data_IF_183010622524
#
_entry.id   IF_183010622524
#
_cell.length_a   1.000
_cell.length_b   1.000
_cell.length_c   1.000
_cell.angle_alpha   90.00
_cell.angle_beta   90.00
_cell.angle_gamma   90.00
#
_symmetry.space_group_name_H-M   'P 1'
#
loop_
_entity.id
_entity.type
_entity.pdbx_description
1 polymer ?
#
# COMPACT_ATOMS: atom_id res chain seq x y z
N UNK A 1 -22.61 -29.48 -38.30
CA UNK A 1 -22.43 -28.35 -37.25
C UNK A 1 -21.93 -29.01 -36.23
N UNK A 2 -20.70 -28.50 -35.60
CA UNK A 2 -20.76 -28.72 -33.81
C UNK A 2 -19.00 -28.16 -33.61
N UNK A 3 -18.71 -26.54 -33.10
CA UNK A 3 -17.85 -26.25 -33.33
C UNK A 3 -17.67 -26.94 -31.46
N UNK A 4 -16.92 -27.10 -31.11
CA UNK A 4 -16.55 -27.69 -29.85
C UNK A 4 -15.83 -26.36 -29.05
N UNK A 5 -16.59 -25.95 -28.33
CA UNK A 5 -16.32 -25.51 -27.53
C UNK A 5 -15.35 -25.49 -26.46
N UNK A 6 -14.16 -25.22 -26.97
CA UNK A 6 -13.06 -25.19 -25.71
C UNK A 6 -13.98 -24.68 -24.58
N UNK A 7 -14.11 -24.62 -23.16
CA UNK A 7 -14.17 -24.21 -22.28
C UNK A 7 -13.55 -24.00 -21.08
N UNK A 8 -11.81 -23.44 -21.60
CA UNK A 8 -11.08 -23.52 -21.06
C UNK A 8 -11.39 -22.49 -19.56
N UNK A 9 -11.35 -23.37 -18.48
CA UNK A 9 -11.44 -22.41 -17.08
C UNK A 9 -10.67 -21.55 -17.03
N UNK A 10 -10.72 -20.08 -16.94
CA UNK A 10 -10.16 -18.77 -16.92
C UNK A 10 -8.52 -19.37 -15.59
N UNK A 11 -7.61 -19.75 -15.35
CA UNK A 11 -6.75 -20.10 -14.91
C UNK A 11 -6.33 -18.58 -14.45
N UNK A 12 -7.21 -18.19 -13.27
CA UNK A 12 -7.11 -17.58 -12.17
C UNK A 12 -5.32 -17.44 -12.11
N UNK A 13 -4.64 -16.05 -12.97
CA UNK A 13 -3.39 -16.63 -12.64
C UNK A 13 -2.92 -15.35 -11.44
N UNK A 14 -2.31 -16.01 -10.35
CA UNK A 14 -2.02 -15.48 -9.14
C UNK A 14 -1.43 -14.44 -9.35
N UNK A 15 -1.95 -13.04 -9.10
CA UNK A 15 -1.02 -11.39 -9.32
C UNK A 15 0.06 -11.88 -8.41
N UNK A 16 1.61 -12.28 -9.45
CA UNK A 16 2.77 -11.82 -8.40
C UNK A 16 3.65 -10.55 -8.19
N UNK A 17 4.11 -10.58 -6.71
CA UNK A 17 4.61 -9.72 -6.60
C UNK A 17 5.98 -9.20 -7.10
N UNK A 18 6.28 -7.57 -8.06
CA UNK A 18 7.58 -7.97 -8.28
C UNK A 18 8.75 -7.38 -7.95
N UNK A 19 9.64 -7.82 -7.82
CA UNK A 19 10.80 -7.77 -7.35
C UNK A 19 11.85 -6.79 -7.06
N UNK A 20 11.92 -5.52 -8.25
CA UNK A 20 12.44 -4.25 -8.86
C UNK A 20 11.80 -3.62 -8.75
N UNK A 21 10.87 -3.39 -7.77
CA UNK A 21 10.38 -1.98 -7.95
C UNK A 21 10.36 -1.84 -6.45
N UNK A 22 9.77 -0.17 -6.45
CA UNK A 22 10.04 0.45 -4.90
C UNK A 22 8.79 -0.10 -4.16
N UNK A 23 8.69 -0.08 -3.03
CA UNK A 23 7.85 -0.71 -1.88
C UNK A 23 6.43 -0.18 -1.87
N UNK A 24 6.33 1.07 -2.38
CA UNK A 24 4.68 1.26 -3.00
C UNK A 24 3.63 0.47 -3.93
N UNK A 25 4.39 0.30 -4.75
CA UNK A 25 4.31 -1.15 -6.14
C UNK A 25 4.42 -2.52 -5.23
N UNK A 26 5.10 -2.57 -4.62
CA UNK A 26 5.17 -4.10 -3.88
C UNK A 26 4.10 -4.35 -3.00
N UNK A 27 3.43 -3.15 -2.28
CA UNK A 27 2.31 -3.21 -1.48
C UNK A 27 1.28 -3.52 -2.09
N UNK A 28 0.59 -2.99 -3.40
CA UNK A 28 0.13 -2.74 -4.14
C UNK A 28 -0.10 -4.14 -4.74
N UNK A 29 0.90 -4.66 -5.26
CA UNK A 29 1.09 -6.06 -6.12
C UNK A 29 0.79 -6.98 -4.66
N UNK A 30 1.46 -6.86 -3.48
CA UNK A 30 0.94 -7.81 -2.33
C UNK A 30 -0.39 -7.90 -2.23
N UNK A 31 -0.72 -6.89 -1.81
CA UNK A 31 -2.64 -6.21 -1.34
C UNK A 31 -3.23 -7.00 -2.58
N UNK A 32 -3.28 -6.68 -3.79
CA UNK A 32 -3.99 -7.72 -4.79
C UNK A 32 -3.65 -9.13 -4.63
N UNK A 33 -2.69 -9.82 -4.42
CA UNK A 33 -2.19 -10.60 -4.14
C UNK A 33 -3.05 -11.64 -2.96
N UNK A 34 -2.88 -10.74 -2.11
CA UNK A 34 -3.38 -11.52 -0.68
C UNK A 34 -4.99 -11.13 -0.21
N UNK A 35 -5.64 -10.36 -1.24
CA UNK A 35 -7.02 -9.71 -0.87
C UNK A 35 -8.09 -10.66 -2.27
N UNK A 36 -7.10 -11.71 -3.42
CA UNK A 36 -7.62 -11.76 -4.65
C UNK A 36 -7.79 -10.85 -5.53
N UNK A 37 -7.28 -9.52 -5.55
CA UNK A 37 -8.18 -8.49 -6.72
C UNK A 37 -7.36 -8.82 -7.96
N UNK A 38 -7.98 -8.87 -8.77
CA UNK A 38 -8.02 -8.66 -10.23
C UNK A 38 -7.07 -7.59 -10.82
N UNK A 39 -6.56 -7.69 -11.78
CA UNK A 39 -6.39 -5.97 -12.66
C UNK A 39 -7.52 -5.70 -13.06
N UNK A 40 -8.46 -5.80 -13.56
CA UNK A 40 -9.94 -5.26 -13.86
C UNK A 40 -10.97 -4.86 -12.96
N UNK A 41 -10.55 -5.30 -11.59
CA UNK A 41 -11.07 -5.15 -10.19
C UNK A 41 -10.62 -3.82 -10.15
N UNK A 42 -9.32 -3.66 -9.79
CA UNK A 42 -8.52 -2.40 -9.37
C UNK A 42 -8.69 -1.18 -10.55
N UNK A 43 -8.39 -1.57 -11.80
CA UNK A 43 -9.30 -0.34 -12.53
C UNK A 43 -10.50 -0.25 -12.31
N UNK A 44 -11.63 -0.66 -12.49
CA UNK A 44 -12.85 -0.14 -12.37
C UNK A 44 -12.68 0.56 -10.51
N UNK A 45 -12.25 0.63 -9.68
CA UNK A 45 -12.30 0.97 -8.56
C UNK A 45 -11.52 2.22 -8.04
N UNK A 46 -9.77 2.48 -9.23
CA UNK A 46 -9.28 3.52 -8.74
C UNK A 46 -8.94 4.40 -9.96
N UNK A 47 -10.25 3.81 -11.07
CA UNK A 47 -9.82 4.38 -12.30
C UNK A 47 -8.38 4.39 -13.28
N UNK A 48 -7.68 3.74 -12.50
CA UNK A 48 -5.97 3.60 -13.17
C UNK A 48 -5.76 1.99 -14.34
N UNK A 49 -5.88 2.39 -15.43
CA UNK A 49 -5.97 1.05 -16.32
C UNK A 49 -5.12 0.03 -16.05
N UNK A 50 -5.35 -1.01 -16.54
CA UNK A 50 -4.64 -2.26 -16.45
C UNK A 50 -3.51 -2.56 -17.34
N UNK A 51 -3.49 -1.89 -18.49
CA UNK A 51 -1.68 -1.64 -18.45
C UNK A 51 -0.79 -0.50 -17.54
N UNK A 52 -1.47 0.67 -17.48
CA UNK A 52 -0.43 1.07 -16.52
C UNK A 52 -0.18 0.10 -15.26
N UNK A 53 -0.75 -0.59 -15.26
CA UNK A 53 -0.73 -1.14 -13.11
C UNK A 53 -0.01 -2.44 -14.23
N UNK A 54 0.30 -2.85 -15.23
CA UNK A 54 1.14 -3.51 -15.76
C UNK A 54 2.26 -3.31 -15.86
N UNK A 55 2.38 -1.95 -16.19
CA UNK A 55 3.99 -1.20 -16.66
C UNK A 55 4.42 -1.10 -15.52
N UNK A 56 3.76 -0.99 -14.33
CA UNK A 56 4.62 -0.34 -13.11
C UNK A 56 5.62 -1.87 -12.66
N UNK A 57 5.26 -2.72 -13.44
CA UNK A 57 6.19 -4.12 -13.11
C UNK A 57 8.01 -3.70 -13.61
N UNK A 58 8.09 -3.26 -14.97
CA UNK A 58 8.93 -3.31 -15.84
C UNK A 58 9.34 -2.28 -16.39
N UNK A 59 7.85 -0.96 -16.44
CA UNK A 59 8.65 0.01 -17.40
C UNK A 59 8.67 1.29 -16.93
N UNK A 60 7.53 1.93 -16.23
CA UNK A 60 7.70 3.31 -15.44
C UNK A 60 7.53 2.98 -14.21
N UNK A 61 7.68 3.86 -13.28
CA UNK A 61 6.96 4.20 -11.48
C UNK A 61 5.74 4.75 -11.93
N UNK A 62 4.86 4.91 -10.86
CA UNK A 62 3.32 5.44 -10.84
C UNK A 62 3.72 7.06 -10.66
N UNK A 63 2.88 7.61 -11.10
CA UNK A 63 2.73 9.25 -10.25
C UNK A 63 2.05 9.12 -9.09
N UNK A 64 2.42 9.77 -8.37
CA UNK A 64 1.40 10.23 -7.35
C UNK A 64 0.25 9.80 -7.02
N UNK A 65 -0.28 10.64 -8.27
CA UNK A 65 -2.19 10.31 -8.20
C UNK A 65 -2.56 9.39 -8.62
N UNK A 66 -2.01 8.62 -9.51
CA UNK A 66 -2.26 6.98 -10.01
C UNK A 66 -2.01 6.32 -8.81
N UNK A 67 -0.84 6.01 -7.87
CA UNK A 67 -0.21 5.30 -6.78
C UNK A 67 -1.46 5.50 -5.86
N UNK A 68 -2.15 6.74 -5.39
CA UNK A 68 -2.94 7.07 -4.54
C UNK A 68 -4.00 6.59 -4.71
N UNK A 69 -4.89 6.85 -5.86
CA UNK A 69 -5.77 6.42 -6.41
C UNK A 69 -5.90 4.71 -5.90
N UNK A 70 -4.84 3.46 -6.76
CA UNK A 70 -5.14 2.39 -6.59
C UNK A 70 -4.81 1.78 -4.72
N UNK A 71 -4.20 2.61 -4.02
CA UNK A 71 -3.67 2.25 -2.38
C UNK A 71 -4.77 2.67 -2.05
N UNK A 72 -6.22 3.86 -2.33
CA UNK A 72 -7.46 3.66 -1.87
C UNK A 72 -8.74 2.82 -2.47
N UNK A 73 -8.22 2.41 -3.57
CA UNK A 73 -9.08 1.41 -3.82
C UNK A 73 -8.90 -0.18 -3.31
N UNK A 74 -7.79 0.05 -2.76
CA UNK A 74 -7.17 -1.31 -1.99
C UNK A 74 -7.44 -0.91 -0.56
N UNK A 75 -8.17 0.30 -0.10
CA UNK A 75 -8.40 0.49 1.57
C UNK A 75 -7.29 0.73 2.13
N UNK A 76 -6.12 1.14 1.12
CA UNK A 76 -5.17 1.95 1.98
C UNK A 76 -4.82 3.36 1.22
N UNK A 77 -4.70 4.38 2.42
CA UNK A 77 -4.35 5.87 2.37
C UNK A 77 -2.51 5.74 2.49
N UNK A 78 -2.16 6.55 1.49
CA UNK A 78 -1.16 7.23 1.16
C UNK A 78 -0.57 8.59 1.86
N UNK A 79 0.11 8.66 3.21
CA UNK A 79 0.42 9.55 4.28
C UNK A 79 1.96 10.00 3.98
N UNK A 80 2.17 11.28 3.78
CA UNK A 80 3.46 11.70 4.31
C UNK A 80 3.66 11.69 5.71
N UNK A 81 4.89 11.30 6.34
CA UNK A 81 5.14 11.18 6.86
C UNK A 81 6.26 11.54 7.37
N UNK A 82 7.00 12.89 8.39
CA UNK A 82 7.78 13.69 8.50
C UNK A 82 9.08 12.71 8.64
N UNK A 83 10.18 13.12 8.01
CA UNK A 83 11.27 12.48 9.29
C UNK A 83 11.62 13.58 10.26
N UNK A 84 12.73 13.01 11.34
CA UNK A 84 12.81 13.66 12.25
C UNK A 84 13.60 15.13 11.96
N UNK A 85 14.70 15.29 11.02
CA UNK A 85 14.96 16.33 10.44
C UNK A 85 14.16 18.12 9.93
N UNK A 86 12.94 17.23 9.79
CA UNK A 86 12.18 18.33 9.58
C UNK A 86 11.23 18.51 10.85
N UNK A 87 11.22 18.58 11.35
CA UNK A 87 10.49 18.20 12.66
C UNK A 87 11.19 19.79 13.40
N UNK A 88 10.43 20.23 14.22
CA UNK A 88 10.73 21.25 15.15
C UNK A 88 11.49 20.50 16.47
N UNK A 89 12.69 21.21 17.01
CA UNK A 89 13.28 20.48 18.21
C UNK A 89 12.44 20.31 19.59
N UNK A 90 11.77 20.94 19.42
CA UNK A 90 10.54 21.02 20.91
C UNK A 90 9.78 19.82 20.73
N UNK A 91 9.08 19.47 19.25
CA UNK A 91 8.52 18.43 19.19
C UNK A 91 9.10 17.15 19.38
N UNK A 92 10.30 16.97 19.22
CA UNK A 92 11.47 16.15 19.08
C UNK A 92 11.48 15.70 20.53
N UNK A 93 11.89 16.52 21.65
CA UNK A 93 11.80 16.89 22.66
C UNK A 93 11.00 16.31 23.52
N UNK A 94 9.83 16.45 22.61
CA UNK A 94 7.88 16.11 23.77
C UNK A 94 7.90 14.50 23.09
N UNK A 95 8.59 14.18 22.08
CA UNK A 95 8.35 12.59 21.39
C UNK A 95 9.66 11.48 22.43
N UNK A 96 10.78 12.33 22.30
CA UNK A 96 11.47 11.24 22.72
C UNK A 96 11.35 10.37 24.16
N UNK A 97 10.84 11.05 24.97
CA UNK A 97 10.00 9.86 26.37
C UNK A 97 9.42 9.09 25.72
N UNK A 98 8.46 9.15 24.97
CA UNK A 98 7.41 8.38 24.55
C UNK A 98 8.23 7.34 23.87
N UNK A 99 9.07 7.09 22.61
CA UNK A 99 10.08 6.88 22.62
C UNK A 99 10.88 5.60 22.84
N UNK A 100 11.27 5.70 23.97
CA UNK A 100 12.20 5.30 25.23
C UNK A 100 10.98 4.36 26.12
N UNK A 101 9.70 5.16 26.29
CA UNK A 101 8.78 4.01 27.29
C UNK A 101 8.65 3.06 26.14
N UNK A 102 8.54 3.09 24.67
CA UNK A 102 8.09 2.16 23.78
C UNK A 102 9.21 0.90 23.56
N UNK A 103 10.54 1.59 24.33
CA UNK A 103 11.26 0.62 23.24
C UNK A 103 11.98 0.96 21.55
N UNK A 104 11.65 2.23 21.46
CA UNK A 104 11.54 2.49 19.81
C UNK A 104 12.14 3.92 19.51
N UNK A 105 12.76 3.17 17.91
CA UNK A 105 13.68 4.52 17.81
C UNK A 105 12.69 6.06 17.76
N UNK A 106 13.29 7.24 17.94
CA UNK A 106 12.72 8.34 17.44
C UNK A 106 12.01 8.56 16.10
N UNK A 107 12.87 7.75 15.14
CA UNK A 107 11.68 7.71 13.80
C UNK A 107 10.59 7.11 14.23
N UNK A 108 10.78 5.53 14.46
CA UNK A 108 9.46 5.05 14.29
C UNK A 108 8.37 5.54 15.70
N UNK A 109 9.05 6.21 16.76
CA UNK A 109 8.12 7.04 17.31
C UNK A 109 7.17 8.04 16.57
N UNK A 110 7.53 8.89 16.08
CA UNK A 110 7.44 9.83 15.26
C UNK A 110 5.65 8.93 14.00
N UNK A 111 6.53 8.20 13.64
CA UNK A 111 5.56 7.16 12.42
C UNK A 111 4.27 6.70 13.44
N UNK A 112 4.50 5.94 14.73
CA UNK A 112 3.92 5.70 15.27
C UNK A 112 2.58 6.49 15.81
N UNK A 113 3.19 7.70 16.26
CA UNK A 113 2.02 9.27 17.05
C UNK A 113 1.94 9.73 15.73
N UNK A 114 1.99 10.00 14.52
CA UNK A 114 1.52 10.30 12.83
C UNK A 114 0.25 8.85 13.37
N UNK A 115 0.52 7.79 13.07
CA UNK A 115 -0.91 6.44 12.67
C UNK A 115 -1.81 7.10 13.50
N UNK A 116 -1.21 7.41 15.12
CA UNK A 116 -2.32 7.63 16.22
C UNK A 116 -3.20 9.26 15.67
N UNK A 117 -2.59 10.35 15.36
CA UNK A 117 -3.21 11.35 15.21
C UNK A 117 -3.97 11.67 13.80
N UNK A 118 -4.23 10.73 13.53
CA UNK A 118 -4.65 10.99 11.60
C UNK A 118 -5.83 9.82 11.92
N UNK A 119 -5.63 9.57 13.11
CA UNK A 119 -7.06 8.78 12.98
C UNK A 119 -7.17 7.12 12.87
N UNK A 120 -5.92 6.67 12.56
CA UNK A 120 -5.76 4.97 11.47
C UNK A 120 -5.76 4.06 12.70
N UNK A 121 -5.91 4.36 14.24
CA UNK A 121 -5.82 3.71 15.11
C UNK A 121 -7.15 2.84 14.97
N UNK A 122 -7.85 2.26 14.15
CA UNK A 122 -8.67 1.96 14.77
C UNK A 122 -9.49 1.05 14.77
N UNK A 123 -9.13 0.06 16.11
CA UNK A 123 -9.77 -1.44 15.77
C UNK A 123 -9.08 -2.52 15.26
N UNK A 124 -8.01 -2.78 15.35
CA UNK A 124 -8.20 -4.93 15.17
C UNK A 124 -7.98 -5.58 16.73
N UNK A 125 -8.74 -6.25 16.78
CA UNK A 125 -8.60 -6.65 18.92
C UNK A 125 -7.40 -7.89 18.20
N UNK A 126 -6.38 -7.76 19.38
CA UNK A 126 -5.58 -8.35 19.44
C UNK A 126 -5.98 -10.08 19.56
N UNK A 127 -5.01 -10.43 18.55
CA UNK A 127 -4.99 -11.75 18.72
C UNK A 127 -5.59 -12.47 20.46
N UNK A 128 -5.83 -13.00 20.93
CA UNK A 128 -6.24 -13.84 21.99
C UNK A 128 -4.54 -14.81 22.55
#
# INVERSE_FOLDING_TARGET
MSRREHKSKPRRLTVTIPERVGPHVKLVFAEMQRRRFTYDEIEARSGVLRPTLKAWRHKNAPGLSNIEAVLGALDWDLIPVPRDRVLDADILTELQPIADRLGLSLGDAIQFATEIAVGRHSKNPLPA
#
